data_IF_489416237265
#
_entry.id   IF_489416237265
#
_cell.length_a   1.000
_cell.length_b   1.000
_cell.length_c   1.000
_cell.angle_alpha   90.00
_cell.angle_beta   90.00
_cell.angle_gamma   90.00
#
_symmetry.space_group_name_H-M   'P 1'
#
loop_
_entity.id
_entity.type
_entity.pdbx_description
1 polymer ?
#
# COMPACT_ATOMS: atom_id res chain seq x y z
N UNK A 1 -24.27 61.22 -7.61
CA UNK A 1 -23.64 60.02 -6.69
C UNK A 1 -24.44 59.18 -5.92
N UNK A 2 -25.11 58.40 -6.14
CA UNK A 2 -26.07 58.06 -5.09
C UNK A 2 -24.22 56.83 -4.46
N UNK A 3 -24.02 56.76 -3.02
CA UNK A 3 -23.19 55.97 -2.16
C UNK A 3 -23.60 54.69 -2.38
N UNK A 4 -23.14 53.56 -3.14
CA UNK A 4 -22.97 52.37 -2.98
C UNK A 4 -22.82 52.06 -1.41
N UNK A 5 -23.75 51.81 -0.64
CA UNK A 5 -23.82 51.09 0.54
C UNK A 5 -24.11 49.57 0.41
N UNK A 6 -22.84 49.04 0.28
CA UNK A 6 -22.43 47.35 0.04
C UNK A 6 -22.79 46.89 1.69
N UNK A 7 -24.24 46.24 1.60
CA UNK A 7 -24.48 45.53 2.54
C UNK A 7 -24.02 44.80 3.38
N UNK A 8 -23.43 45.29 4.87
CA UNK A 8 -22.15 44.64 5.32
C UNK A 8 -22.58 43.25 5.64
N UNK A 9 -23.86 43.00 5.85
CA UNK A 9 -24.57 41.23 6.33
C UNK A 9 -24.54 40.22 4.72
N UNK A 10 -24.49 41.24 4.04
CA UNK A 10 -24.41 40.13 2.73
C UNK A 10 -22.72 39.66 2.58
N UNK A 11 -21.75 40.92 2.93
CA UNK A 11 -20.84 40.53 2.84
C UNK A 11 -20.48 39.32 3.84
N UNK A 12 -21.01 39.61 5.40
CA UNK A 12 -20.80 38.57 6.18
C UNK A 12 -21.20 37.30 5.98
N UNK A 13 -22.59 37.31 5.26
CA UNK A 13 -23.00 35.87 4.47
C UNK A 13 -21.82 35.34 3.93
N UNK A 14 -21.59 36.08 3.25
CA UNK A 14 -20.77 34.93 1.87
C UNK A 14 -19.45 35.01 2.43
N UNK A 15 -18.93 35.41 3.54
CA UNK A 15 -17.76 35.15 4.46
C UNK A 15 -18.07 33.88 5.03
N UNK A 16 -19.55 33.69 5.81
CA UNK A 16 -19.77 32.88 6.21
C UNK A 16 -20.05 31.76 5.64
N UNK A 17 -20.43 31.32 4.23
CA UNK A 17 -20.58 30.56 3.23
C UNK A 17 -19.65 30.00 2.96
N UNK A 18 -18.92 30.97 2.44
CA UNK A 18 -17.63 30.10 2.07
C UNK A 18 -15.97 29.62 3.29
N UNK A 19 -16.44 29.67 4.54
CA UNK A 19 -16.03 29.40 5.49
C UNK A 19 -16.56 28.03 5.86
N UNK A 20 -17.78 27.85 5.82
CA UNK A 20 -18.44 26.59 5.75
C UNK A 20 -18.32 25.80 4.34
N UNK A 21 -18.04 26.14 3.41
CA UNK A 21 -17.77 25.74 2.52
C UNK A 21 -16.45 25.03 2.49
N UNK A 22 -15.48 25.53 2.82
CA UNK A 22 -14.22 25.34 3.44
C UNK A 22 -14.30 24.10 4.51
N UNK A 23 -15.12 23.94 5.47
CA UNK A 23 -15.05 22.86 6.20
C UNK A 23 -15.89 21.53 5.69
N UNK A 24 -16.94 21.59 4.63
CA UNK A 24 -17.25 20.31 4.34
C UNK A 24 -16.44 19.95 3.09
N UNK A 25 -15.53 20.55 2.63
CA UNK A 25 -14.22 19.54 1.73
C UNK A 25 -13.40 18.58 2.13
N UNK A 26 -13.37 17.80 2.43
CA UNK A 26 -12.90 16.89 2.80
C UNK A 26 -11.00 17.26 2.17
N UNK A 27 -10.65 16.77 3.58
CA UNK A 27 -8.67 17.46 3.78
C UNK A 27 -7.83 16.60 3.22
N UNK A 28 -8.58 15.42 2.21
CA UNK A 28 -7.94 14.07 1.74
C UNK A 28 -8.16 14.09 0.42
N UNK A 29 -7.86 13.09 -0.19
CA UNK A 29 -8.27 12.61 -1.34
C UNK A 29 -8.76 11.96 -1.48
N UNK A 30 -10.73 11.74 -2.36
CA UNK A 30 -11.34 10.76 -2.23
C UNK A 30 -10.81 9.79 -2.61
N UNK A 31 -9.66 9.13 -3.07
CA UNK A 31 -8.88 8.42 -3.68
C UNK A 31 -7.90 7.52 -2.93
N UNK A 32 -8.43 6.45 -2.15
CA UNK A 32 -7.27 5.41 -1.84
C UNK A 32 -6.06 5.13 -2.97
N UNK A 33 -4.93 4.95 -1.93
CA UNK A 33 -3.35 4.89 -2.47
C UNK A 33 -3.20 3.38 -2.00
N UNK A 34 -3.07 2.14 -2.62
CA UNK A 34 -2.50 1.03 -1.87
C UNK A 34 -1.25 1.14 -2.35
N UNK A 35 -0.23 0.50 -1.63
CA UNK A 35 1.28 0.30 -1.41
C UNK A 35 1.20 -0.80 -0.95
N UNK A 36 2.29 -1.63 -1.60
CA UNK A 36 3.09 -2.87 -1.25
C UNK A 36 4.77 -2.66 -1.37
N UNK A 37 5.36 -3.22 -1.02
CA UNK A 37 6.77 -2.92 -1.17
C UNK A 37 7.26 -4.15 -0.45
N UNK A 38 8.56 -4.66 -1.21
CA UNK A 38 9.19 -5.47 -0.81
C UNK A 38 10.43 -5.46 -0.28
N UNK A 39 10.58 -5.52 1.43
CA UNK A 39 11.46 -5.16 2.05
C UNK A 39 12.74 -5.89 2.18
N UNK A 40 13.93 -5.22 2.16
CA UNK A 40 15.41 -5.87 1.72
C UNK A 40 15.51 -7.42 1.87
N UNK A 41 16.03 -8.15 1.26
CA UNK A 41 16.90 -9.73 1.43
C UNK A 41 16.22 -10.69 1.51
N UNK A 42 15.46 -10.90 0.24
CA UNK A 42 14.04 -11.93 -0.20
C UNK A 42 15.74 -13.16 -0.21
N UNK A 43 15.02 -13.77 0.96
CA UNK A 43 15.68 -15.73 0.38
C UNK A 43 15.11 -16.61 0.15
N UNK A 44 15.39 -17.74 -0.89
CA UNK A 44 15.29 -18.98 -1.03
C UNK A 44 15.66 -20.29 0.17
N UNK A 45 14.75 -20.52 0.03
CA UNK A 45 15.10 -22.29 0.66
C UNK A 45 16.13 -22.78 0.10
N UNK A 46 16.79 -24.08 0.67
CA UNK A 46 17.93 -24.68 0.28
C UNK A 46 17.77 -25.17 -1.12
N UNK A 47 16.27 -25.75 -1.44
CA UNK A 47 15.69 -26.66 -2.69
C UNK A 47 15.13 -25.33 -3.62
N UNK A 48 15.44 -24.11 -3.46
CA UNK A 48 14.46 -23.35 -4.15
C UNK A 48 12.87 -23.30 -4.86
N UNK A 49 12.78 -24.18 -3.66
CA UNK A 49 10.75 -24.48 -4.17
C UNK A 49 10.09 -23.30 -2.92
N UNK A 50 10.87 -22.27 -2.25
CA UNK A 50 9.91 -21.54 -1.84
C UNK A 50 10.94 -20.51 -1.33
N UNK A 51 10.23 -19.34 -1.45
CA UNK A 51 11.15 -18.04 -0.82
C UNK A 51 10.26 -17.28 0.48
N UNK A 52 11.04 -16.84 1.55
CA UNK A 52 10.88 -15.92 2.54
C UNK A 52 11.22 -14.34 2.46
N UNK A 53 10.07 -13.53 2.64
CA UNK A 53 10.60 -11.92 2.56
C UNK A 53 9.54 -11.39 3.23
N UNK A 54 9.95 -10.22 3.62
CA UNK A 54 9.14 -8.97 4.70
C UNK A 54 8.50 -7.77 3.66
N UNK A 55 7.52 -7.77 3.61
CA UNK A 55 6.40 -6.94 2.97
C UNK A 55 5.81 -5.86 3.68
N UNK A 56 6.48 -4.33 3.53
CA UNK A 56 5.24 -3.25 4.20
C UNK A 56 4.28 -2.98 3.11
N UNK A 57 3.24 -2.70 3.85
CA UNK A 57 1.86 -2.49 3.19
C UNK A 57 1.36 -1.67 3.93
N UNK A 58 0.85 -0.70 2.88
CA UNK A 58 -0.34 0.81 2.99
C UNK A 58 -1.45 0.94 2.45
N UNK A 59 -2.59 1.19 2.77
CA UNK A 59 -3.27 1.90 2.01
C UNK A 59 -3.49 3.48 2.86
N UNK A 60 -3.66 4.46 2.11
CA UNK A 60 -3.53 5.98 2.32
C UNK A 60 -4.21 6.85 1.61
N UNK A 61 -4.66 7.84 1.94
CA UNK A 61 -5.29 8.94 1.07
C UNK A 61 -4.32 10.43 0.62
N UNK A 62 -4.06 10.49 0.12
CA UNK A 62 -2.78 11.89 -0.10
C UNK A 62 -3.91 13.12 0.72
N UNK A 63 -2.83 13.75 1.52
CA UNK A 63 -3.58 15.24 1.91
C UNK A 63 -4.18 15.76 0.80
N UNK A 64 -5.12 16.74 0.91
CA UNK A 64 -5.99 17.87 -0.61
C UNK A 64 -6.64 18.88 0.20
N UNK A 65 -6.60 19.80 -0.63
CA UNK A 65 -6.86 21.18 -0.19
C UNK A 65 -6.08 21.97 0.61
N UNK A 66 -6.23 22.65 2.26
CA UNK A 66 -5.75 22.73 2.89
C UNK A 66 -4.62 22.13 3.62
N UNK A 67 -4.98 20.88 3.56
CA UNK A 67 -3.92 20.14 4.54
C UNK A 67 -2.52 19.26 3.90
N UNK A 68 -2.98 20.13 2.55
CA UNK A 68 -1.58 20.08 1.71
C UNK A 68 -0.31 20.83 1.28
N UNK A 69 -0.82 21.56 2.07
CA UNK A 69 0.15 22.80 2.76
C UNK A 69 1.15 22.62 3.74
N UNK A 70 2.33 23.14 3.92
CA UNK A 70 2.60 23.77 2.94
C UNK A 70 3.62 22.57 1.67
N UNK A 71 4.22 21.29 2.68
CA UNK A 71 5.09 20.30 1.75
C UNK A 71 4.09 19.50 0.87
N UNK A 72 3.21 19.23 0.58
CA UNK A 72 2.72 18.12 -0.03
C UNK A 72 1.52 17.35 1.06
N UNK A 73 1.41 18.03 2.18
CA UNK A 73 0.79 17.80 3.18
C UNK A 73 0.97 15.96 4.02
N UNK A 74 0.09 15.89 5.30
CA UNK A 74 0.63 14.28 5.83
C UNK A 74 -0.64 13.49 5.41
N UNK A 75 -0.29 12.76 4.52
CA UNK A 75 -1.34 11.37 3.84
C UNK A 75 -2.21 10.79 5.24
N UNK A 76 -3.44 10.59 5.32
CA UNK A 76 -4.19 10.12 5.56
C UNK A 76 -3.82 8.40 5.77
N UNK A 77 -3.32 7.90 6.40
CA UNK A 77 -3.15 6.37 6.65
C UNK A 77 -4.39 5.56 7.01
N UNK A 78 -5.49 4.59 6.20
CA UNK A 78 -6.48 4.03 6.59
C UNK A 78 -5.56 2.44 6.53
N UNK A 79 -4.87 1.67 6.55
CA UNK A 79 -4.44 0.62 6.79
C UNK A 79 -2.90 0.81 6.53
N UNK A 80 -2.15 -0.04 8.01
CA UNK A 80 -0.60 -0.37 7.34
C UNK A 80 -0.84 -1.83 7.83
N UNK A 81 0.32 -2.55 7.27
CA UNK A 81 0.98 -3.87 7.93
C UNK A 81 2.22 -3.94 7.82
N UNK A 82 3.09 -4.39 8.33
CA UNK A 82 4.29 -5.04 8.02
C UNK A 82 4.76 -6.59 8.54
N UNK A 83 4.85 -7.36 7.82
CA UNK A 83 4.69 -8.61 7.97
C UNK A 83 5.93 -9.26 7.07
N UNK A 84 6.37 -10.78 7.83
CA UNK A 84 7.01 -11.68 7.32
C UNK A 84 5.98 -12.24 6.60
N UNK A 85 6.50 -12.88 5.00
CA UNK A 85 5.81 -14.07 4.25
C UNK A 85 6.83 -15.46 3.60
N UNK A 86 6.22 -16.32 3.57
CA UNK A 86 6.99 -17.20 2.85
C UNK A 86 6.04 -17.73 1.94
N UNK A 87 6.60 -18.11 0.51
CA UNK A 87 5.47 -18.24 -0.53
C UNK A 87 6.11 -19.65 -1.16
N UNK A 88 5.32 -20.51 -1.47
CA UNK A 88 5.32 -21.38 -1.53
C UNK A 88 5.44 -21.79 -3.21
N UNK A 89 6.40 -22.56 -3.87
CA UNK A 89 6.50 -22.23 -5.26
C UNK A 89 5.43 -23.77 -6.01
N UNK A 90 5.13 -24.58 -5.58
CA UNK A 90 4.32 -25.71 -5.70
C UNK A 90 2.95 -25.18 -5.48
N UNK A 91 2.33 -24.97 -4.12
CA UNK A 91 0.64 -24.79 -4.20
C UNK A 91 1.13 -23.29 -4.72
N UNK A 92 1.71 -22.62 -5.13
CA UNK A 92 1.55 -20.71 -5.30
C UNK A 92 0.83 -19.96 -3.92
N UNK A 93 1.35 -21.05 -2.62
CA UNK A 93 0.51 -20.35 -1.59
C UNK A 93 1.68 -19.16 -0.84
N UNK A 94 0.62 -18.10 -0.49
CA UNK A 94 1.14 -17.07 0.25
C UNK A 94 0.94 -17.62 1.60
N UNK A 95 1.89 -17.41 2.70
CA UNK A 95 1.60 -17.75 4.04
C UNK A 95 2.36 -16.54 4.83
N UNK A 96 1.66 -16.06 5.59
CA UNK A 96 1.77 -14.81 6.66
C UNK A 96 2.11 -15.79 7.85
N UNK A 97 3.93 -15.63 8.09
CA UNK A 97 4.62 -16.39 8.91
C UNK A 97 4.28 -15.08 10.75
N UNK A 98 4.88 -14.02 10.12
CA UNK A 98 4.92 -13.25 11.26
C UNK A 98 4.29 -11.77 10.92
N UNK A 99 3.89 -10.99 11.98
CA UNK A 99 3.32 -9.37 11.86
C UNK A 99 3.64 -8.65 13.15
N UNK A 100 4.09 -7.78 12.63
CA UNK A 100 4.70 -6.44 13.04
C UNK A 100 4.33 -5.17 13.33
N UNK A 101 2.87 -5.29 13.65
CA UNK A 101 1.97 -4.06 13.13
C UNK A 101 2.06 -3.55 14.86
N UNK A 102 2.80 -3.96 16.23
CA UNK A 102 2.45 -3.47 17.05
C UNK A 102 3.55 -2.11 17.25
N UNK A 103 4.65 -2.05 16.31
CA UNK A 103 5.66 -1.00 16.09
C UNK A 103 5.08 0.29 15.07
N UNK A 104 4.10 -0.40 13.77
CA UNK A 104 4.18 0.22 12.53
C UNK A 104 3.36 1.55 12.86
N UNK A 105 2.05 1.80 14.55
CA UNK A 105 1.55 2.85 15.04
C UNK A 105 2.93 4.07 15.34
N UNK A 106 3.61 3.76 15.87
CA UNK A 106 5.17 4.35 16.07
C UNK A 106 6.30 5.16 15.04
N UNK A 107 6.24 4.00 14.11
CA UNK A 107 7.34 4.49 12.98
C UNK A 107 6.58 4.42 11.41
N UNK A 108 5.31 4.00 11.57
CA UNK A 108 4.70 3.90 10.32
C UNK A 108 5.38 2.79 9.26
N UNK A 109 4.18 2.09 8.47
CA UNK A 109 4.68 1.09 7.26
C UNK A 109 5.78 1.31 6.30
N UNK A 110 6.43 2.17 6.41
CA UNK A 110 7.06 2.64 5.11
C UNK A 110 8.92 1.70 4.90
N UNK A 111 8.85 1.23 4.01
CA UNK A 111 9.68 0.47 3.36
C UNK A 111 11.42 0.67 4.32
N UNK A 112 12.13 2.17 4.26
CA UNK A 112 12.73 2.97 4.59
C UNK A 112 13.14 2.56 6.34
N UNK A 113 11.70 1.96 6.86
CA UNK A 113 11.75 2.43 8.50
C UNK A 113 12.43 0.81 8.89
N UNK A 114 12.36 -0.38 8.07
CA UNK A 114 12.01 -1.84 8.04
C UNK A 114 13.40 -2.20 7.75
N UNK A 115 14.49 -2.71 8.11
CA UNK A 115 15.37 -4.23 7.60
C UNK A 115 15.07 -5.15 8.31
N UNK A 116 15.89 -6.23 7.77
CA UNK A 116 15.34 -7.28 8.21
C UNK A 116 16.67 -8.99 7.11
N UNK A 117 16.96 -9.55 8.31
CA UNK A 117 17.71 -10.46 8.52
C UNK A 117 17.06 -12.18 8.20
N UNK A 118 17.33 -12.36 6.77
CA UNK A 118 16.70 -13.61 7.07
C UNK A 118 17.16 -14.84 6.22
N UNK A 119 16.92 -16.32 7.27
CA UNK A 119 17.68 -17.27 6.30
C UNK A 119 16.66 -18.63 6.64
N UNK A 120 17.35 -19.68 6.22
CA UNK A 120 16.39 -21.07 5.88
C UNK A 120 17.36 -22.26 6.20
N UNK A 121 17.19 -23.05 6.83
CA UNK A 121 17.42 -24.64 7.41
C UNK A 121 16.57 -25.75 8.05
N UNK A 122 16.37 -26.15 6.77
CA UNK A 122 15.38 -27.25 7.01
C UNK A 122 14.08 -26.92 7.05
N UNK A 123 12.85 -27.30 7.20
CA UNK A 123 11.54 -25.98 7.35
C UNK A 123 11.59 -24.77 8.33
N UNK A 124 12.93 -24.69 8.88
CA UNK A 124 12.96 -23.57 10.08
C UNK A 124 13.46 -21.99 8.83
N UNK A 125 12.53 -20.82 8.88
CA UNK A 125 13.03 -19.96 8.39
C UNK A 125 13.14 -18.79 9.73
N UNK A 126 14.56 -18.90 10.01
CA UNK A 126 15.09 -17.59 11.23
C UNK A 126 14.94 -16.23 9.99
N UNK A 127 14.58 -15.68 11.54
CA UNK A 127 14.42 -13.65 10.84
C UNK A 127 14.95 -13.18 12.55
N UNK A 128 15.42 -12.47 11.96
CA UNK A 128 15.48 -10.89 12.96
C UNK A 128 15.79 -9.81 12.28
N UNK A 129 14.34 -8.73 12.79
CA UNK A 129 13.64 -7.48 11.88
C UNK A 129 14.11 -6.10 12.69
N UNK A 130 14.85 -5.15 11.67
CA UNK A 130 15.34 -4.14 12.84
C UNK A 130 14.91 -3.13 12.08
N UNK A 131 13.91 -2.65 12.94
CA UNK A 131 13.12 -1.27 12.70
C UNK A 131 13.78 -0.50 13.11
N UNK A 132 13.58 1.31 12.14
CA UNK A 132 14.00 1.98 12.30
C UNK A 132 14.01 2.49 14.03
N UNK A 133 14.85 2.47 14.90
CA UNK A 133 14.42 2.25 16.55
C UNK A 133 14.96 4.18 16.87
N UNK A 134 15.78 5.00 16.37
CA UNK A 134 15.97 6.35 16.64
C UNK A 134 14.93 7.23 16.61
N UNK A 135 13.40 6.70 15.77
CA UNK A 135 12.07 7.05 15.73
C UNK A 135 11.46 6.84 17.23
N UNK A 136 11.71 5.63 18.15
CA UNK A 136 11.16 5.77 18.88
C UNK A 136 11.88 6.55 20.62
N UNK A 137 12.87 6.96 20.34
CA UNK A 137 13.51 7.70 21.16
C UNK A 137 12.44 8.84 21.89
N UNK A 138 11.97 9.30 21.22
CA UNK A 138 10.90 10.59 22.10
C UNK A 138 9.43 10.08 22.82
N UNK A 139 9.37 8.29 22.42
CA UNK A 139 8.61 8.08 23.21
C UNK A 139 8.66 6.77 24.50
N UNK A 140 10.21 7.10 24.52
CA UNK A 140 10.90 6.02 26.03
C UNK A 140 10.58 7.09 27.28
N UNK A 141 10.50 8.50 27.46
CA UNK A 141 10.18 8.70 28.53
C UNK A 141 8.47 9.27 28.92
N UNK A 142 7.52 9.29 28.46
CA UNK A 142 6.35 9.10 28.15
C UNK A 142 5.25 8.19 28.65
N UNK A 143 4.25 8.31 28.81
CA UNK A 143 3.29 7.29 29.43
C UNK A 143 3.14 5.79 28.48
N UNK A 144 3.66 5.80 27.17
CA UNK A 144 3.85 4.62 26.79
C UNK A 144 5.50 3.78 27.03
N UNK A 145 6.07 4.80 27.97
CA UNK A 145 7.26 4.22 27.60
C UNK A 145 7.73 2.33 28.25
N UNK A 146 6.41 1.64 28.95
CA UNK A 146 6.86 0.25 28.51
C UNK A 146 6.28 0.18 27.76
N UNK A 147 5.14 0.71 26.61
CA UNK A 147 5.17 -0.35 25.64
C UNK A 147 6.14 -0.20 24.75
N UNK A 148 7.08 0.94 25.12
CA UNK A 148 8.52 1.14 23.88
C UNK A 148 9.32 0.02 24.38
N UNK A 149 9.54 -0.10 25.83
CA UNK A 149 10.40 -0.76 26.39
C UNK A 149 9.80 -2.40 25.82
N UNK A 150 8.93 -3.22 25.73
CA UNK A 150 8.51 -4.22 25.90
C UNK A 150 8.85 -4.64 23.81
N UNK A 151 8.10 -3.17 22.96
CA UNK A 151 8.65 -3.43 21.57
C UNK A 151 10.25 -3.46 21.52
N UNK A 152 10.96 -2.73 21.90
CA UNK A 152 12.03 -2.51 21.74
C UNK A 152 13.12 -4.21 22.26
N UNK A 153 12.88 -4.93 23.36
CA UNK A 153 13.02 -6.14 23.31
C UNK A 153 12.51 -7.32 22.40
N UNK A 154 11.59 -7.24 22.03
CA UNK A 154 10.72 -7.99 20.87
C UNK A 154 11.93 -7.69 19.63
N UNK A 155 11.90 -6.70 19.30
CA UNK A 155 13.47 -6.46 18.13
C UNK A 155 14.52 -6.73 18.51
N UNK A 156 15.04 -6.54 19.46
CA UNK A 156 16.72 -7.18 20.05
C UNK A 156 16.59 -8.84 20.00
N UNK A 157 15.88 -9.60 19.23
CA UNK A 157 15.66 -11.05 19.62
C UNK A 157 15.97 -11.82 18.30
N UNK A 158 15.94 -12.83 18.32
CA UNK A 158 16.14 -13.19 16.84
C UNK A 158 14.69 -14.55 17.10
N UNK A 159 14.33 -14.68 16.18
CA UNK A 159 13.11 -15.93 16.16
C UNK A 159 13.60 -17.00 15.12
N UNK A 160 12.89 -18.26 15.01
CA UNK A 160 12.41 -19.24 14.15
C UNK A 160 11.07 -19.46 14.36
N UNK A 161 10.47 -19.07 13.11
CA UNK A 161 9.42 -19.89 12.41
C UNK A 161 9.91 -21.39 11.95
N UNK A 162 8.83 -22.72 12.46
CA UNK A 162 8.42 -23.87 11.87
C UNK A 162 7.39 -24.09 10.83
N UNK A 163 7.49 -24.31 9.28
CA UNK A 163 7.00 -24.26 8.20
C UNK A 163 6.02 -25.62 8.76
N UNK A 164 6.39 -26.54 9.33
CA UNK A 164 5.34 -27.63 9.16
C UNK A 164 4.85 -27.82 10.49
N UNK A 165 5.00 -26.96 11.61
CA UNK A 165 4.10 -26.72 12.68
C UNK A 165 3.53 -25.30 12.94
N UNK A 166 3.84 -24.29 11.88
CA UNK A 166 3.48 -22.58 11.74
C UNK A 166 3.86 -22.27 13.41
N UNK A 167 4.76 -22.58 14.29
CA UNK A 167 5.28 -22.54 15.73
C UNK A 167 6.22 -21.41 15.45
N UNK A 168 6.20 -20.12 16.03
CA UNK A 168 7.07 -19.19 16.03
C UNK A 168 7.89 -19.50 17.70
N UNK A 169 9.36 -19.64 17.33
CA UNK A 169 9.99 -19.39 19.09
C UNK A 169 11.33 -18.61 18.55
N UNK A 170 12.03 -18.04 19.82
CA UNK A 170 12.77 -17.45 20.13
C UNK A 170 14.19 -18.05 19.68
N UNK A 171 14.80 -17.92 18.88
CA UNK A 171 16.12 -18.21 18.71
C UNK A 171 17.39 -17.92 19.02
N UNK A 172 18.22 -18.56 19.65
CA UNK A 172 19.57 -18.58 20.20
C UNK A 172 20.43 -17.80 19.24
N UNK A 173 20.77 -16.50 19.36
CA UNK A 173 21.37 -15.63 18.74
C UNK A 173 22.75 -16.16 17.43
N UNK A 174 23.69 -17.65 18.62
CA UNK A 174 24.90 -17.96 17.47
C UNK A 174 24.14 -18.95 16.88
N UNK A 175 22.82 -19.52 17.16
CA UNK A 175 22.50 -20.58 15.76
C UNK A 175 21.80 -19.34 14.67
N UNK A 176 21.11 -18.52 15.35
CA UNK A 176 20.66 -17.41 13.67
C UNK A 176 22.04 -17.21 13.46
N UNK A 177 22.56 -16.86 13.96
CA UNK A 177 24.01 -15.97 12.93
C UNK A 177 24.98 -16.86 12.19
N UNK A 178 24.99 -18.23 12.49
CA UNK A 178 25.59 -18.86 12.09
C UNK A 178 24.91 -19.56 10.79
N UNK A 179 23.52 -19.68 10.76
CA UNK A 179 22.53 -20.15 9.72
C UNK A 179 22.32 -18.73 9.03
N UNK A 180 22.66 -17.50 9.18
CA UNK A 180 22.38 -16.50 8.46
C UNK A 180 23.43 -16.35 8.21
N UNK A 181 24.69 -16.24 8.10
CA UNK A 181 25.96 -15.93 7.47
C UNK A 181 26.36 -17.11 6.48
N UNK A 182 26.10 -18.44 6.89
CA UNK A 182 26.32 -20.06 5.86
C UNK A 182 25.36 -19.51 4.63
N UNK A 183 23.61 -19.14 4.80
CA UNK A 183 23.33 -18.75 3.77
C UNK A 183 23.10 -17.40 3.03
N UNK A 184 23.24 -16.25 3.62
CA UNK A 184 22.80 -14.94 3.01
C UNK A 184 23.23 -14.69 1.44
N UNK A 185 24.41 -15.12 1.20
CA UNK A 185 24.94 -15.31 -0.26
C UNK A 185 24.18 -16.22 -1.42
N UNK A 186 24.12 -17.88 -0.65
CA UNK A 186 23.97 -18.74 -1.35
C UNK A 186 21.97 -18.67 -1.80
N UNK A 187 21.62 -18.25 -0.77
CA UNK A 187 20.30 -18.02 -1.04
C UNK A 187 19.21 -17.07 -1.58
N UNK A 188 20.00 -15.96 -2.22
CA UNK A 188 20.07 -14.04 -1.99
C UNK A 188 18.58 -14.92 -3.22
N UNK A 189 17.39 -14.19 -4.05
CA UNK A 189 16.41 -13.82 -4.34
C UNK A 189 16.80 -12.35 -5.25
N UNK A 190 16.48 -12.68 -6.51
CA UNK A 190 16.47 -10.77 -7.31
C UNK A 190 15.20 -10.55 -6.87
N UNK A 191 15.22 -9.22 -6.36
CA UNK A 191 13.47 -8.31 -6.44
C UNK A 191 13.00 -8.91 -7.95
N UNK A 192 13.13 -8.52 -9.12
CA UNK A 192 12.85 -8.84 -10.04
C UNK A 192 12.19 -10.62 -10.56
N UNK A 193 12.64 -11.36 -9.86
CA UNK A 193 12.07 -12.62 -10.05
C UNK A 193 11.16 -12.81 -8.61
N UNK A 194 11.40 -12.24 -7.48
CA UNK A 194 10.20 -12.36 -6.46
C UNK A 194 9.22 -11.54 -7.13
N UNK A 195 9.23 -10.71 -7.42
CA UNK A 195 7.86 -9.91 -8.16
C UNK A 195 6.84 -10.53 -9.21
N UNK A 196 8.36 -11.17 -10.07
CA UNK A 196 7.47 -11.89 -11.09
C UNK A 196 6.93 -12.92 -10.82
N UNK A 197 7.45 -13.72 -9.46
CA UNK A 197 6.32 -15.23 -9.07
C UNK A 197 5.16 -14.42 -8.46
N UNK A 198 5.44 -13.73 -7.30
CA UNK A 198 4.35 -12.99 -6.70
C UNK A 198 3.09 -11.67 -7.61
N UNK A 199 3.75 -11.62 -8.91
CA UNK A 199 2.64 -11.03 -10.02
C UNK A 199 1.18 -11.44 -9.95
N UNK A 200 0.81 -13.30 -9.88
CA UNK A 200 -0.55 -13.82 -9.90
C UNK A 200 -1.34 -13.69 -8.10
N UNK A 201 -0.43 -13.17 -6.95
CA UNK A 201 -0.91 -13.66 -5.75
C UNK A 201 -2.16 -12.43 -5.94
N UNK A 202 -3.58 -13.14 -5.42
CA UNK A 202 -4.41 -11.78 -5.40
C UNK A 202 -3.99 -10.89 -4.57
N UNK A 203 -4.69 -9.71 -4.05
CA UNK A 203 -4.67 -8.56 -3.15
C UNK A 203 -4.91 -8.50 -1.63
N UNK A 204 -6.57 -9.98 -2.12
CA UNK A 204 -7.13 -10.65 -1.05
C UNK A 204 -5.86 -11.25 0.01
N UNK A 205 -5.11 -11.83 -0.58
CA UNK A 205 -3.89 -12.73 0.01
C UNK A 205 -3.11 -12.04 0.82
N UNK A 206 -2.92 -11.09 0.22
CA UNK A 206 -1.56 -9.62 0.72
C UNK A 206 -2.49 -9.64 1.81
N UNK A 207 -4.20 -9.57 2.60
CA UNK A 207 -4.77 -8.85 3.48
C UNK A 207 -5.26 -7.69 3.09
N UNK A 208 -5.36 -7.34 1.66
CA UNK A 208 -5.93 -6.33 1.30
C UNK A 208 -7.07 -6.10 0.88
N UNK A 209 -8.45 -5.97 1.41
CA UNK A 209 -9.88 -6.46 1.05
C UNK A 209 -10.25 -4.69 1.03
N UNK A 210 -10.15 -4.05 -0.24
CA UNK A 210 -10.85 -3.10 0.09
C UNK A 210 -12.33 -2.28 0.65
N UNK A 211 -12.81 -2.99 0.75
CA UNK A 211 -14.45 -2.70 1.69
C UNK A 211 -14.32 -2.86 3.21
N UNK A 212 -13.23 -3.17 3.42
CA UNK A 212 -12.97 -3.33 5.06
C UNK A 212 -12.29 -2.23 5.39
N UNK A 213 -10.74 -1.76 4.62
CA UNK A 213 -10.04 -0.77 4.32
C UNK A 213 -10.75 0.36 4.26
N UNK A 214 -11.41 0.87 3.42
CA UNK A 214 -11.91 1.94 3.09
C UNK A 214 -13.12 2.00 2.34
N UNK A 215 -14.04 1.63 3.01
CA UNK A 215 -15.60 1.10 2.14
C UNK A 215 -15.98 2.28 1.72
N UNK A 216 -16.38 2.39 0.21
CA UNK A 216 -17.51 3.30 -0.40
C UNK A 216 -18.37 2.51 -1.37
N UNK A 217 -19.12 3.64 -2.07
CA UNK A 217 -20.07 2.83 -3.22
C UNK A 217 -19.17 2.49 -4.06
N UNK A 218 -19.47 1.47 -5.15
CA UNK A 218 -19.16 0.29 -6.31
C UNK A 218 -18.78 1.54 -7.37
N UNK A 219 -19.63 2.53 -7.42
CA UNK A 219 -19.23 3.63 -8.50
C UNK A 219 -17.75 4.27 -7.95
N UNK A 220 -17.80 4.53 -6.37
CA UNK A 220 -16.38 5.77 -5.94
C UNK A 220 -15.45 4.94 -6.64
N UNK A 221 -15.33 3.04 -6.63
CA UNK A 221 -14.13 2.29 -6.93
C UNK A 221 -13.96 2.50 -8.61
N UNK A 222 -15.23 2.22 -9.04
CA UNK A 222 -15.10 2.85 -10.63
C UNK A 222 -14.40 4.06 -11.37
N UNK A 223 -14.80 4.81 -10.75
CA UNK A 223 -14.11 5.96 -10.95
C UNK A 223 -12.10 6.24 -11.36
N UNK A 224 -11.84 5.03 -10.25
CA UNK A 224 -10.64 5.12 -9.73
C UNK A 224 -10.16 4.41 -11.77
N UNK A 225 -10.16 3.68 -11.87
CA UNK A 225 -10.82 2.75 -13.30
C UNK A 225 -10.70 3.66 -14.62
N UNK A 226 -11.42 4.50 -14.16
CA UNK A 226 -11.79 5.33 -15.55
C UNK A 226 -11.00 6.52 -15.75
N UNK A 227 -10.83 6.55 -14.70
CA UNK A 227 -9.76 8.12 -14.09
C UNK A 227 -8.25 8.09 -14.04
N UNK A 228 -7.84 6.77 -13.83
CA UNK A 228 -6.88 6.08 -13.73
C UNK A 228 -6.23 6.98 -12.58
N UNK A 229 -7.02 6.82 -11.25
CA UNK A 229 -6.55 7.22 -9.71
C UNK A 229 -6.26 6.02 -8.93
N UNK A 230 -5.09 6.52 -7.70
CA UNK A 230 -4.51 5.75 -7.12
C UNK A 230 -3.17 4.63 -7.70
N UNK A 231 -3.11 3.67 -7.29
CA UNK A 231 -1.58 2.81 -8.08
C UNK A 231 -1.98 1.97 -8.85
N UNK A 232 -1.49 1.02 -9.36
CA UNK A 232 -1.31 -0.33 -9.74
C UNK A 232 -2.02 -0.69 -9.08
N UNK A 233 -1.58 -1.33 -7.64
CA UNK A 233 -2.17 -2.13 -7.01
C UNK A 233 -3.65 -1.88 -6.32
N UNK A 234 -4.02 0.03 -6.56
CA UNK A 234 -5.15 -0.02 -5.74
C UNK A 234 -6.16 -0.36 -7.20
N UNK A 235 -5.83 -0.05 -8.21
CA UNK A 235 -6.93 -0.55 -9.63
C UNK A 235 -7.03 -2.41 -9.93
N UNK A 236 -5.98 -2.99 -9.49
CA UNK A 236 -5.80 -4.39 -9.05
C UNK A 236 -6.48 -4.76 -8.36
N UNK A 237 -7.00 -4.32 -7.31
CA UNK A 237 -7.80 -4.87 -6.42
C UNK A 237 -9.20 -4.44 -6.02
N UNK A 238 -9.36 -3.44 -7.09
CA UNK A 238 -10.54 -3.23 -7.77
C UNK A 238 -11.26 -4.30 -8.54
N UNK A 239 -10.29 -4.30 -9.89
CA UNK A 239 -10.41 -5.23 -10.66
C UNK A 239 -10.72 -6.70 -10.34
N UNK A 240 -9.89 -7.11 -8.97
CA UNK A 240 -9.87 -8.40 -8.36
C UNK A 240 -11.18 -9.07 -7.53
N UNK A 241 -11.50 -7.24 -7.15
CA UNK A 241 -12.59 -7.25 -5.78
C UNK A 241 -14.04 -6.85 -5.82
N UNK A 242 -14.18 -6.00 -7.05
CA UNK A 242 -15.46 -4.87 -7.37
C UNK A 242 -15.80 -5.29 -8.49
N UNK A 243 -14.99 -4.93 -9.58
CA UNK A 243 -15.70 -5.72 -10.98
C UNK A 243 -16.29 -7.18 -11.36
N UNK A 244 -15.78 -8.08 -10.57
CA UNK A 244 -16.05 -9.60 -11.20
C UNK A 244 -17.54 -9.49 -10.76
N UNK A 245 -18.34 -8.64 -8.90
CA UNK A 245 -19.19 -8.03 -8.77
C UNK A 245 -20.45 -7.48 -9.25
N UNK A 246 -20.34 -7.10 -10.89
CA UNK A 246 -20.42 -6.12 -11.66
C UNK A 246 -21.67 -6.85 -12.75
N UNK A 247 -22.95 -5.96 -13.08
CA UNK A 247 -23.46 -6.56 -14.45
C UNK A 247 -22.62 -6.25 -15.65
N UNK A 248 -22.99 -7.31 -16.62
CA UNK A 248 -22.40 -6.93 -17.96
C UNK A 248 -22.56 -5.59 -18.45
N UNK A 249 -23.81 -5.21 -18.46
CA UNK A 249 -24.31 -3.68 -19.00
C UNK A 249 -23.37 -3.05 -18.21
N UNK A 250 -23.22 -2.86 -16.64
CA UNK A 250 -22.52 -1.76 -15.82
C UNK A 250 -21.21 -2.12 -16.31
N UNK A 251 -20.62 -2.80 -16.69
CA UNK A 251 -18.93 -3.06 -17.27
C UNK A 251 -18.49 -2.28 -18.93
N UNK A 252 -19.86 -2.75 -19.58
CA UNK A 252 -20.05 -2.11 -21.10
C UNK A 252 -20.07 -0.37 -20.80
N UNK A 253 -20.75 0.16 -19.86
CA UNK A 253 -20.91 1.08 -19.72
C UNK A 253 -19.66 2.18 -19.02
N UNK A 254 -18.67 1.48 -18.21
CA UNK A 254 -17.35 2.00 -17.81
C UNK A 254 -16.50 2.15 -19.08
N UNK A 255 -16.87 1.13 -20.13
CA UNK A 255 -15.72 1.08 -21.29
C UNK A 255 -16.28 2.53 -22.04
N UNK A 256 -17.58 2.63 -22.00
CA UNK A 256 -17.73 3.64 -22.78
C UNK A 256 -17.27 5.03 -22.00
N UNK A 257 -17.51 4.95 -21.15
CA UNK A 257 -16.96 6.43 -19.99
C UNK A 257 -15.18 6.84 -20.20
N UNK A 258 -14.81 5.31 -20.15
CA UNK A 258 -12.92 5.93 -20.71
C UNK A 258 -12.84 6.08 -21.71
N UNK A 259 -13.99 5.70 -22.89
CA UNK A 259 -13.15 6.27 -24.46
C UNK A 259 -13.93 8.03 -24.18
N UNK A 260 -14.85 8.01 -23.28
CA UNK A 260 -15.34 9.24 -23.62
C UNK A 260 -14.07 10.28 -23.09
N UNK A 261 -13.80 9.67 -22.01
CA UNK A 261 -12.98 10.27 -20.60
C UNK A 261 -11.68 10.32 -21.87
N UNK A 262 -10.79 9.42 -22.41
CA UNK A 262 -9.97 9.69 -23.52
C UNK A 262 -10.20 10.59 -24.46
N UNK A 263 -11.20 10.46 -25.02
CA UNK A 263 -11.34 11.53 -26.38
C UNK A 263 -11.18 12.94 -25.90
N UNK A 264 -11.77 13.25 -24.39
CA UNK A 264 -11.55 14.47 -23.82
C UNK A 264 -10.08 14.65 -23.96
N UNK A 265 -9.59 14.10 -22.92
CA UNK A 265 -7.68 14.07 -23.22
C UNK A 265 -7.26 14.16 -24.54
N UNK A 266 -7.69 13.46 -25.27
CA UNK A 266 -7.27 13.87 -26.61
C UNK A 266 -7.46 15.29 -27.25
N UNK A 267 -8.61 15.89 -26.89
CA UNK A 267 -9.52 17.04 -27.06
C UNK A 267 -8.51 18.60 -26.72
N UNK A 268 -8.13 18.13 -25.79
CA UNK A 268 -7.38 18.97 -24.70
C UNK A 268 -5.99 19.28 -25.21
N UNK A 269 -5.38 20.96 -25.93
CA UNK A 269 -4.29 21.61 -26.30
C UNK A 269 -3.11 20.96 -25.50
N UNK A 270 -1.98 20.31 -26.38
CA UNK A 270 -1.20 19.89 -25.01
C UNK A 270 0.19 20.90 -25.26
N UNK A 271 -0.56 21.97 -24.38
CA UNK A 271 0.50 23.14 -24.30
C UNK A 271 1.13 22.94 -22.99
N UNK A 272 1.24 21.96 -22.60
CA UNK A 272 1.82 21.90 -21.21
C UNK A 272 2.67 20.73 -20.92
N UNK A 273 4.15 20.36 -20.98
CA UNK A 273 4.52 18.77 -20.94
C UNK A 273 3.77 17.85 -19.60
N UNK A 274 3.29 18.80 -18.98
CA UNK A 274 2.31 17.91 -18.14
C UNK A 274 1.22 17.13 -18.35
N UNK A 275 0.45 18.10 -19.15
CA UNK A 275 -0.68 17.28 -20.43
C UNK A 275 -0.08 16.38 -21.15
N UNK A 276 0.85 16.78 -21.38
CA UNK A 276 1.04 15.63 -22.46
C UNK A 276 1.79 13.91 -21.70
N UNK A 277 2.40 14.32 -20.56
CA UNK A 277 3.35 12.95 -19.59
C UNK A 277 1.77 12.22 -19.59
N UNK A 278 0.64 13.16 -18.90
CA UNK A 278 -0.64 13.02 -18.10
C UNK A 278 -1.51 11.98 -19.78
N UNK A 279 -1.68 12.55 -20.84
CA UNK A 279 -2.51 11.74 -21.75
C UNK A 279 -1.23 10.31 -22.48
N UNK A 280 -0.44 10.32 -22.28
CA UNK A 280 0.51 9.14 -22.79
C UNK A 280 0.50 8.10 -21.80
N UNK A 281 0.42 8.68 -20.13
CA UNK A 281 0.28 7.61 -19.21
C UNK A 281 -1.41 7.06 -18.98
N UNK A 282 -2.53 7.91 -19.45
CA UNK A 282 -3.85 7.25 -19.65
C UNK A 282 -3.88 6.04 -21.12
N UNK A 283 -3.29 6.53 -22.05
CA UNK A 283 -3.12 5.64 -23.43
C UNK A 283 -2.92 4.48 -23.14
N UNK A 284 -1.51 4.34 -22.31
CA UNK A 284 -1.15 2.63 -21.94
C UNK A 284 -1.92 2.13 -20.88
N UNK A 285 -1.96 3.18 -19.94
CA UNK A 285 -3.17 2.21 -18.64
C UNK A 285 -4.71 1.62 -19.22
N UNK A 286 -5.20 2.47 -20.73
CA UNK A 286 -6.20 2.42 -21.49
C UNK A 286 -6.42 1.45 -22.20
N UNK A 287 -5.55 0.97 -22.88
CA UNK A 287 -5.25 -0.06 -23.75
C UNK A 287 -5.23 -1.38 -22.91
N UNK A 288 -4.28 -1.58 -21.55
CA UNK A 288 -4.38 -2.75 -20.73
C UNK A 288 -5.41 -2.98 -19.95
N UNK A 289 -6.38 -1.92 -19.11
CA UNK A 289 -7.47 -2.09 -18.30
C UNK A 289 -8.73 -2.52 -19.67
N UNK A 290 -8.74 -1.70 -20.92
CA UNK A 290 -10.03 -2.61 -21.65
C UNK A 290 -9.79 -3.82 -21.90
N UNK A 291 -8.84 -3.97 -22.35
CA UNK A 291 -8.29 -5.72 -22.13
C UNK A 291 -9.31 -6.53 -21.13
N UNK A 292 -8.82 -5.86 -20.10
CA UNK A 292 -9.03 -6.90 -18.56
C UNK A 292 -10.73 -6.92 -18.67
N UNK A 293 -11.11 -5.79 -18.86
CA UNK A 293 -12.53 -5.28 -18.54
C UNK A 293 -13.36 -6.40 -19.69
N UNK A 294 -12.99 -6.30 -21.02
CA UNK A 294 -13.48 -7.40 -22.05
C UNK A 294 -13.48 -9.06 -21.50
N UNK A 295 -12.31 -9.20 -21.04
CA UNK A 295 -12.14 -10.91 -20.02
C UNK A 295 -13.40 -11.08 -18.93
N UNK A 296 -14.76 -10.19 -18.62
CA UNK A 296 -15.64 -10.37 -18.19
C UNK A 296 -16.79 -10.04 -18.78
N UNK A 297 -16.96 -9.81 -20.30
CA UNK A 297 -18.12 -9.83 -20.68
C UNK A 297 -18.74 -10.88 -21.67
#
# INVERSE_FOLDING_TARGET
MRPFFFNKYKLLFFVLLAGVSLFLTSCHSKYLTVNIEICRSPVWNNKKTAVAFMVTKMAYRRAGGIASLPDGGMSKIEYQDVSLYYFNLQDKQLIKVDDFNDITKWITAWRSNYDGDIAFQGPLIYYKIKPNMWKLDKFKTGPDSLKVHSVIERYNKSYAYDINTHNIRAADSLIFNEVFNKTKNSNKVAYEKLDSLLKEVALKDWGIVLKDIYPQSNQDYIDHIIYNQGTPYTRQAIMEQIIPGLSKKKIKNILEEMDNYKKKLDKKDNSSYKDHVRKLNYDNYYKETCKKLNDFL
#
